data_IF_155971895766
#
_entry.id   IF_155971895766
#
_cell.length_a   1.000
_cell.length_b   1.000
_cell.length_c   1.000
_cell.angle_alpha   90.00
_cell.angle_beta   90.00
_cell.angle_gamma   90.00
#
_symmetry.space_group_name_H-M   'P 1'
#
loop_
_entity.id
_entity.type
_entity.pdbx_description
1 polymer ?
#
# COMPACT_ATOMS: atom_id res chain seq x y z
N UNK A 1 2.64 6.11 28.08
CA UNK A 1 1.27 7.00 28.18
C UNK A 1 1.86 8.25 28.00
N UNK A 2 3.18 8.87 27.46
CA UNK A 2 3.74 10.20 27.44
C UNK A 2 4.15 10.75 26.21
N UNK A 3 3.92 10.05 25.13
CA UNK A 3 4.15 10.77 23.95
C UNK A 3 3.15 11.24 23.22
N UNK A 4 1.66 11.25 23.87
CA UNK A 4 0.53 12.13 22.67
C UNK A 4 0.66 13.14 22.79
N UNK A 5 1.44 14.26 23.40
CA UNK A 5 0.99 15.62 23.68
C UNK A 5 2.07 15.85 22.55
N UNK A 6 2.55 15.58 22.01
CA UNK A 6 3.07 15.87 20.75
C UNK A 6 2.75 16.16 19.15
N UNK A 7 1.43 15.47 19.83
CA UNK A 7 0.93 15.41 18.13
C UNK A 7 -0.33 16.44 17.68
N UNK A 8 0.26 17.49 16.90
CA UNK A 8 -0.30 18.79 17.19
C UNK A 8 -1.85 18.72 16.27
N UNK A 9 -2.71 19.57 16.14
CA UNK A 9 -4.01 19.74 15.39
C UNK A 9 -3.84 19.20 14.04
N UNK A 10 -2.58 19.78 13.80
CA UNK A 10 -2.49 19.51 12.38
C UNK A 10 -1.78 17.95 11.78
N UNK A 11 -0.96 17.39 12.86
CA UNK A 11 -0.80 15.88 12.61
C UNK A 11 -2.13 14.95 12.75
N UNK A 12 -2.80 15.24 13.55
CA UNK A 12 -3.98 14.86 13.92
C UNK A 12 -5.17 14.82 12.53
N UNK A 13 -5.17 15.89 11.98
CA UNK A 13 -5.86 16.29 10.76
C UNK A 13 -5.03 15.47 9.58
N UNK A 14 -3.93 15.47 9.86
CA UNK A 14 -3.24 14.62 8.22
C UNK A 14 -3.18 13.08 8.24
N UNK A 15 -3.29 12.82 10.15
CA UNK A 15 -3.49 11.15 9.81
C UNK A 15 -5.00 10.86 9.49
N UNK A 16 -5.85 11.90 9.55
CA UNK A 16 -7.26 11.32 9.17
C UNK A 16 -7.60 11.41 7.80
N UNK A 17 -7.54 12.95 7.22
CA UNK A 17 -7.64 13.32 6.02
C UNK A 17 -7.08 12.48 4.72
N UNK A 18 -5.46 12.48 5.20
CA UNK A 18 -5.23 11.57 3.74
C UNK A 18 -6.01 10.25 3.43
N UNK A 19 -5.76 9.32 4.80
CA UNK A 19 -6.02 8.00 4.83
C UNK A 19 -7.41 7.37 3.82
N UNK A 20 -8.28 8.39 4.39
CA UNK A 20 -9.83 8.68 4.15
C UNK A 20 -9.72 9.17 2.24
N UNK A 21 -9.35 10.10 2.27
CA UNK A 21 -8.73 10.70 0.70
C UNK A 21 -7.84 9.18 -0.54
N UNK A 22 -7.40 8.82 0.28
CA UNK A 22 -6.68 7.37 -0.21
C UNK A 22 -7.59 6.38 -0.60
N UNK A 23 -8.18 6.23 0.46
CA UNK A 23 -8.92 5.42 0.47
C UNK A 23 -9.78 5.15 0.00
N UNK A 24 -11.23 6.71 -0.13
CA UNK A 24 -12.17 6.87 -1.41
C UNK A 24 -11.64 6.83 -2.48
N UNK A 25 -10.69 7.26 -3.33
CA UNK A 25 -10.14 7.30 -4.50
C UNK A 25 -9.88 5.58 -4.55
N UNK A 26 -9.19 5.35 -4.13
CA UNK A 26 -8.60 3.23 -4.00
C UNK A 26 -9.76 2.95 -4.16
N UNK A 27 -11.10 2.66 -3.53
CA UNK A 27 -12.08 1.89 -3.37
C UNK A 27 -13.00 2.39 -4.58
N UNK A 28 -13.41 3.94 -5.06
CA UNK A 28 -13.75 4.25 -6.21
C UNK A 28 -13.21 3.57 -7.62
N UNK A 29 -12.08 3.23 -7.93
CA UNK A 29 -11.31 3.02 -8.59
C UNK A 29 -11.29 1.36 -8.95
N UNK A 30 -11.60 0.76 -7.46
CA UNK A 30 -11.66 -0.96 -7.18
C UNK A 30 -12.99 -1.37 -7.90
N UNK A 31 -13.73 -0.30 -7.39
CA UNK A 31 -15.48 -0.53 -7.16
C UNK A 31 -15.55 -0.51 -9.27
N UNK A 32 -14.93 0.51 -9.75
CA UNK A 32 -14.84 0.92 -11.14
C UNK A 32 -14.31 -0.22 -12.05
N UNK A 33 -13.23 -0.68 -11.97
CA UNK A 33 -12.57 -1.74 -12.09
C UNK A 33 -13.32 -3.02 -12.30
N UNK A 34 -13.67 -3.54 -11.05
CA UNK A 34 -14.83 -4.75 -10.46
C UNK A 34 -15.63 -4.69 -11.59
N UNK A 35 -16.16 -3.38 -12.55
CA UNK A 35 -17.71 -3.12 -12.87
C UNK A 35 -17.45 -3.81 -14.52
N UNK A 36 -16.03 -2.99 -14.51
CA UNK A 36 -15.48 -3.04 -16.24
C UNK A 36 -14.78 -4.00 -16.68
N UNK A 37 -14.16 -4.57 -15.71
CA UNK A 37 -13.09 -6.01 -15.55
C UNK A 37 -13.74 -7.43 -15.26
N UNK A 38 -13.09 -8.24 -15.51
CA UNK A 38 -13.10 -9.88 -14.76
C UNK A 38 -12.15 -9.70 -13.64
N UNK A 39 -13.47 -10.11 -12.59
CA UNK A 39 -12.98 -10.04 -10.90
C UNK A 39 -11.65 -10.77 -11.49
N UNK A 40 -10.98 -11.74 -12.01
CA UNK A 40 -9.65 -12.04 -11.75
C UNK A 40 -8.82 -11.42 -12.25
N UNK A 41 -8.53 -10.42 -13.32
CA UNK A 41 -8.11 -8.83 -13.61
C UNK A 41 -7.91 -8.29 -12.15
N UNK A 42 -8.74 -7.46 -11.62
CA UNK A 42 -8.65 -6.81 -10.89
C UNK A 42 -8.17 -7.47 -9.33
N UNK A 43 -8.32 -8.56 -8.81
CA UNK A 43 -7.78 -9.45 -8.00
C UNK A 43 -5.87 -9.39 -8.25
N UNK A 44 -5.32 -9.90 -9.47
CA UNK A 44 -4.08 -10.19 -9.71
C UNK A 44 -3.49 -8.26 -9.99
N UNK A 45 -4.13 -7.65 -10.49
CA UNK A 45 -3.60 -6.14 -9.96
C UNK A 45 -3.80 -5.70 -8.69
N UNK A 46 -4.72 -6.08 -7.59
CA UNK A 46 -4.50 -5.85 -6.17
C UNK A 46 -3.46 -6.67 -5.85
N UNK A 47 -3.31 -7.89 -6.60
CA UNK A 47 -2.29 -8.69 -5.68
C UNK A 47 -0.77 -8.03 -6.23
N UNK A 48 -0.57 -7.36 -7.49
CA UNK A 48 0.63 -6.72 -7.87
C UNK A 48 0.73 -5.51 -7.06
N UNK A 49 -0.19 -4.26 -6.11
CA UNK A 49 -0.09 -3.28 -5.99
C UNK A 49 1.22 -3.03 -5.18
N UNK A 50 1.88 -4.39 -4.00
CA UNK A 50 2.81 -4.33 -3.31
C UNK A 50 4.43 -3.66 -3.77
N UNK A 51 3.97 -5.09 -5.34
CA UNK A 51 5.70 -4.38 -6.28
C UNK A 51 5.22 -3.09 -6.64
N UNK A 52 4.41 -2.44 -7.19
CA UNK A 52 4.35 -0.70 -7.58
C UNK A 52 4.66 -0.33 -5.88
N UNK A 53 4.29 -0.48 -5.26
CA UNK A 53 4.62 0.55 -3.61
C UNK A 53 6.14 0.04 -3.57
N UNK A 54 6.54 -0.64 -3.80
CA UNK A 54 8.39 -1.13 -3.68
C UNK A 54 8.86 -0.14 -4.38
N UNK A 55 8.26 -0.35 -5.99
CA UNK A 55 8.96 0.66 -7.04
C UNK A 55 8.73 2.24 -6.61
N UNK A 56 7.77 2.29 -6.41
CA UNK A 56 7.65 3.68 -5.58
C UNK A 56 8.40 3.91 -4.44
N UNK A 57 8.25 3.24 -3.40
CA UNK A 57 9.28 3.47 -2.43
C UNK A 57 10.78 3.32 -2.42
N UNK A 58 11.33 2.99 -3.55
CA UNK A 58 12.75 2.56 -4.03
C UNK A 58 13.09 4.27 -4.59
N UNK A 59 11.54 4.73 -5.06
CA UNK A 59 12.17 6.04 -6.38
C UNK A 59 11.76 7.31 -5.05
N UNK A 60 10.88 7.25 -4.29
CA UNK A 60 10.93 8.50 -3.27
C UNK A 60 11.40 8.47 -2.24
N UNK A 61 11.72 7.15 -1.40
CA UNK A 61 12.77 6.75 -0.23
C UNK A 61 14.14 6.70 -1.33
N UNK A 62 14.90 7.80 -0.90
CA UNK A 62 16.06 7.50 -0.83
C UNK A 62 17.41 7.00 0.02
N UNK A 63 16.30 5.89 0.85
CA UNK A 63 16.98 4.78 1.53
C UNK A 63 17.77 4.07 1.07
N UNK A 64 19.20 4.07 1.25
CA UNK A 64 19.89 2.80 0.83
C UNK A 64 19.19 1.51 1.15
N UNK A 65 18.89 0.65 0.14
CA UNK A 65 18.08 -0.61 0.48
C UNK A 65 19.11 -1.35 0.93
N UNK A 66 19.25 -1.89 2.70
CA UNK A 66 20.05 -2.73 3.64
C UNK A 66 19.83 -4.25 2.82
N UNK A 67 20.22 -5.19 2.91
CA UNK A 67 19.63 -6.72 2.92
C UNK A 67 18.66 -6.90 3.61
N UNK A 68 18.45 -6.47 4.37
CA UNK A 68 16.94 -6.82 5.70
C UNK A 68 15.71 -6.34 4.56
N UNK A 69 15.80 -5.12 3.78
CA UNK A 69 15.32 -4.55 3.07
C UNK A 69 14.70 -5.07 2.26
N UNK A 70 15.69 -6.04 1.67
CA UNK A 70 15.44 -7.36 0.31
C UNK A 70 14.47 -8.10 0.51
N UNK A 71 15.38 -8.91 1.74
CA UNK A 71 14.76 -10.03 2.62
C UNK A 71 13.44 -9.70 3.09
N UNK A 72 13.01 -8.51 3.53
CA UNK A 72 11.61 -8.21 3.59
C UNK A 72 10.97 -8.05 2.16
N UNK A 73 11.12 -7.37 1.71
CA UNK A 73 10.50 -7.33 -0.09
C UNK A 73 10.15 -8.74 -0.56
N UNK A 74 11.25 -9.85 -0.26
CA UNK A 74 11.24 -11.41 -0.57
C UNK A 74 10.03 -12.11 -0.17
N UNK A 75 10.07 -11.81 1.07
CA UNK A 75 9.05 -12.54 2.30
C UNK A 75 7.47 -12.14 2.15
N UNK A 76 7.48 -10.62 1.56
CA UNK A 76 6.38 -9.80 1.26
C UNK A 76 5.65 -10.53 -0.30
N UNK A 77 6.36 -10.60 -0.97
CA UNK A 77 6.10 -10.73 -2.52
C UNK A 77 5.32 -11.78 -2.31
N UNK A 78 6.62 -13.16 -1.77
CA UNK A 78 6.19 -14.45 -1.67
C UNK A 78 4.83 -14.68 -0.81
N UNK A 79 4.61 -14.05 -0.15
CA UNK A 79 3.34 -14.42 1.03
C UNK A 79 2.17 -13.59 -0.10
N UNK A 80 2.10 -12.41 -0.86
CA UNK A 80 1.07 -12.12 -2.07
C UNK A 80 0.71 -13.53 -2.68
N UNK A 81 1.80 -14.06 -3.85
CA UNK A 81 2.11 -14.86 -4.24
C UNK A 81 1.47 -15.90 -3.93
N UNK A 82 1.11 -16.59 -2.75
CA UNK A 82 0.73 -17.68 -2.22
C UNK A 82 -0.69 -17.37 -1.74
N UNK A 83 -1.29 -16.27 -1.77
CA UNK A 83 -2.58 -16.03 -1.18
C UNK A 83 -3.18 -15.84 -2.74
N UNK A 84 -2.89 -15.51 -4.12
CA UNK A 84 -3.09 -14.93 -5.22
C UNK A 84 -3.64 -16.67 -5.97
N UNK A 85 -2.39 -17.96 -5.30
CA UNK A 85 -3.18 -18.64 -6.16
C UNK A 85 -3.77 -19.55 -5.57
N UNK A 86 -4.75 -19.24 -4.50
CA UNK A 86 -6.14 -19.53 -4.12
C UNK A 86 -7.17 -19.33 -4.49
#
# INVERSE_FOLDING_TARGET
MHDLSIINTQDIAILTIMPIFVAFIGNYLYYTMLKTHESSIVSALVYSAPIFTLILAHLFTNERLTMYGIIGILMVTGGILLISQN
#
